data_IF_282999778632
#
_entry.id   IF_282999778632
#
_cell.length_a   1.000
_cell.length_b   1.000
_cell.length_c   1.000
_cell.angle_alpha   90.00
_cell.angle_beta   90.00
_cell.angle_gamma   90.00
#
_symmetry.space_group_name_H-M   'P 1'
#
loop_
_entity.id
_entity.type
_entity.pdbx_description
1 polymer ?
#
# COMPACT_ATOMS: atom_id res chain seq x y z
N UNK A 1 -55.03 -37.52 -36.34
CA UNK A 1 -54.83 -36.77 -35.07
C UNK A 1 -53.35 -36.21 -34.57
N UNK A 2 -52.03 -37.18 -35.69
CA UNK A 2 -50.47 -36.59 -35.32
C UNK A 2 -50.59 -35.01 -35.85
N UNK A 3 -51.32 -34.95 -37.14
CA UNK A 3 -50.91 -33.47 -37.56
C UNK A 3 -51.54 -32.13 -36.62
N UNK A 4 -52.82 -32.89 -35.90
CA UNK A 4 -53.17 -31.73 -34.84
C UNK A 4 -51.95 -31.39 -34.12
N UNK A 5 -51.15 -32.85 -33.43
CA UNK A 5 -50.20 -32.17 -32.70
C UNK A 5 -49.28 -31.31 -32.92
N UNK A 6 -48.96 -31.14 -34.52
CA UNK A 6 -48.31 -30.53 -35.08
C UNK A 6 -48.57 -28.89 -34.82
N UNK A 7 -49.65 -29.01 -34.99
CA UNK A 7 -50.86 -27.70 -35.22
C UNK A 7 -50.54 -26.78 -33.96
N UNK A 8 -51.24 -27.76 -32.55
CA UNK A 8 -51.15 -26.97 -31.47
C UNK A 8 -49.98 -26.71 -30.66
N UNK A 9 -49.07 -27.38 -31.11
CA UNK A 9 -47.58 -26.96 -30.63
C UNK A 9 -46.18 -26.32 -31.32
N UNK A 10 -46.47 -24.73 -31.42
CA UNK A 10 -45.44 -23.91 -32.59
C UNK A 10 -43.98 -24.34 -32.33
N UNK A 11 -43.56 -24.80 -31.67
CA UNK A 11 -42.37 -25.10 -31.07
C UNK A 11 -41.75 -26.48 -32.08
N UNK A 12 -42.70 -27.14 -32.31
CA UNK A 12 -42.47 -28.29 -33.14
C UNK A 12 -42.25 -28.33 -34.67
N UNK A 13 -40.78 -28.62 -35.46
CA UNK A 13 -40.57 -28.76 -36.44
C UNK A 13 -41.98 -29.90 -37.06
N UNK A 14 -41.89 -31.06 -36.92
CA UNK A 14 -42.53 -31.97 -37.24
C UNK A 14 -43.04 -32.86 -35.98
N UNK A 15 -43.78 -33.58 -36.94
CA UNK A 15 -44.65 -34.42 -36.08
C UNK A 15 -44.82 -35.88 -36.48
N UNK A 16 -44.61 -37.30 -36.24
CA UNK A 16 -44.09 -38.19 -37.00
C UNK A 16 -44.52 -39.43 -36.27
N UNK A 17 -45.00 -40.72 -37.07
CA UNK A 17 -44.55 -42.14 -36.68
C UNK A 17 -44.89 -42.93 -37.88
N UNK A 18 -43.75 -44.02 -37.60
CA UNK A 18 -43.61 -45.11 -38.03
C UNK A 18 -43.69 -46.47 -37.62
N UNK A 19 -44.52 -47.32 -38.41
CA UNK A 19 -44.76 -48.76 -38.57
C UNK A 19 -44.01 -49.71 -38.43
N UNK A 20 -44.04 -50.87 -37.85
CA UNK A 20 -43.41 -51.65 -38.30
C UNK A 20 -43.79 -52.73 -39.66
N UNK A 21 -43.66 -53.25 -40.75
CA UNK A 21 -44.87 -53.63 -41.65
C UNK A 21 -45.69 -54.64 -41.49
N UNK A 22 -46.72 -53.90 -42.25
CA UNK A 22 -48.25 -54.70 -42.25
C UNK A 22 -48.45 -54.42 -40.23
N UNK A 23 -48.10 -53.75 -39.44
CA UNK A 23 -48.44 -54.06 -38.07
C UNK A 23 -49.78 -52.56 -37.59
N UNK A 24 -49.93 -52.14 -38.93
CA UNK A 24 -50.94 -51.08 -38.49
C UNK A 24 -52.55 -51.79 -38.28
N UNK A 25 -52.68 -52.07 -40.13
CA UNK A 25 -53.63 -52.13 -40.38
C UNK A 25 -53.15 -53.62 -41.55
N UNK A 26 -52.36 -54.29 -41.98
CA UNK A 26 -52.33 -55.00 -42.28
C UNK A 26 -52.31 -54.64 -44.17
N UNK A 27 -52.03 -53.24 -43.91
CA UNK A 27 -52.68 -53.54 -45.87
C UNK A 27 -51.12 -52.27 -46.27
N UNK A 28 -50.42 -52.65 -45.95
CA UNK A 28 -49.28 -52.13 -46.72
C UNK A 28 -48.95 -51.79 -48.08
N UNK A 29 -49.51 -52.91 -49.09
CA UNK A 29 -48.87 -53.72 -50.23
C UNK A 29 -50.41 -52.26 -50.87
N UNK A 30 -50.81 -52.24 -50.63
CA UNK A 30 -52.13 -51.12 -50.89
C UNK A 30 -51.74 -49.59 -51.22
N UNK A 31 -51.03 -49.26 -50.53
CA UNK A 31 -50.20 -47.99 -50.17
C UNK A 31 -48.96 -47.98 -51.05
N UNK A 32 -48.43 -48.76 -51.50
CA UNK A 32 -46.88 -48.46 -52.23
C UNK A 32 -47.36 -46.95 -53.22
N UNK A 33 -46.11 -46.88 -53.15
CA UNK A 33 -45.86 -45.02 -53.79
C UNK A 33 -47.32 -44.50 -53.82
N UNK A 34 -48.63 -44.96 -53.18
CA UNK A 34 -49.30 -43.52 -52.60
C UNK A 34 -49.05 -42.02 -51.86
N UNK A 35 -49.12 -41.25 -52.29
CA UNK A 35 -49.20 -39.72 -51.60
C UNK A 35 -49.04 -39.88 -50.82
N UNK A 36 -47.52 -39.87 -49.40
CA UNK A 36 -47.14 -39.83 -47.45
C UNK A 36 -46.98 -41.02 -47.95
N UNK A 37 -46.42 -42.36 -48.76
CA UNK A 37 -46.24 -43.42 -48.49
C UNK A 37 -44.85 -43.38 -49.49
N UNK A 38 -43.86 -44.19 -48.87
CA UNK A 38 -42.28 -44.82 -49.56
C UNK A 38 -43.01 -46.17 -50.78
N UNK A 39 -41.57 -46.69 -51.20
CA UNK A 39 -41.96 -47.97 -51.81
C UNK A 39 -42.29 -49.29 -51.37
N UNK A 40 -42.43 -49.28 -49.94
CA UNK A 40 -42.48 -50.15 -49.03
C UNK A 40 -44.21 -50.33 -48.24
N UNK A 41 -44.76 -48.94 -48.88
CA UNK A 41 -46.29 -48.93 -48.61
C UNK A 41 -46.64 -49.36 -46.90
N UNK A 42 -45.20 -48.81 -45.96
CA UNK A 42 -45.55 -48.68 -44.69
C UNK A 42 -46.23 -47.35 -44.04
N UNK A 43 -46.78 -47.21 -43.06
CA UNK A 43 -47.42 -46.28 -42.52
C UNK A 43 -46.30 -44.99 -41.54
N UNK A 44 -45.82 -44.34 -42.35
CA UNK A 44 -44.92 -43.51 -41.90
C UNK A 44 -45.01 -42.07 -42.68
N UNK A 45 -46.50 -41.50 -42.10
CA UNK A 45 -46.58 -40.40 -41.92
C UNK A 45 -45.27 -39.00 -41.22
N UNK A 46 -44.65 -38.16 -42.20
CA UNK A 46 -43.75 -37.39 -41.79
C UNK A 46 -45.13 -35.66 -41.99
N UNK A 47 -45.42 -35.49 -40.85
CA UNK A 47 -45.96 -34.05 -41.24
C UNK A 47 -44.94 -32.56 -40.22
N UNK A 48 -44.62 -32.18 -41.24
CA UNK A 48 -43.52 -30.87 -40.87
C UNK A 48 -44.23 -29.85 -41.90
N UNK A 49 -43.28 -28.51 -41.29
CA UNK A 49 -43.87 -27.31 -41.41
C UNK A 49 -42.61 -26.30 -42.28
N UNK A 50 -41.60 -27.12 -42.47
CA UNK A 50 -40.23 -26.64 -42.77
C UNK A 50 -40.65 -25.36 -43.75
N UNK A 51 -41.76 -26.07 -44.91
CA UNK A 51 -42.06 -24.86 -46.10
C UNK A 51 -42.89 -23.31 -45.85
N UNK A 52 -43.13 -22.72 -44.71
CA UNK A 52 -44.13 -22.43 -43.58
C UNK A 52 -45.50 -22.64 -43.54
N UNK A 53 -45.93 -23.93 -44.97
CA UNK A 53 -47.17 -24.71 -44.46
C UNK A 53 -46.56 -25.69 -44.58
N UNK A 54 -47.91 -26.78 -43.69
CA UNK A 54 -48.04 -27.60 -43.19
C UNK A 54 -47.94 -29.08 -44.84
N UNK A 55 -46.81 -29.64 -44.51
CA UNK A 55 -46.76 -30.78 -45.11
C UNK A 55 -47.16 -32.09 -44.84
N UNK A 56 -47.32 -33.49 -45.68
CA UNK A 56 -46.86 -34.53 -45.25
C UNK A 56 -45.86 -35.06 -46.72
N UNK A 57 -45.01 -35.66 -46.12
CA UNK A 57 -44.09 -36.68 -47.06
C UNK A 57 -43.84 -37.85 -46.55
N UNK A 58 -43.41 -38.85 -46.85
CA UNK A 58 -42.95 -39.82 -45.87
C UNK A 58 -41.63 -40.19 -45.71
N UNK A 59 -41.53 -40.55 -43.71
CA UNK A 59 -40.41 -40.76 -43.71
C UNK A 59 -39.08 -41.22 -44.63
N UNK A 60 -37.67 -40.64 -44.43
CA UNK A 60 -36.83 -41.48 -45.50
C UNK A 60 -35.56 -41.94 -44.42
N UNK A 61 -34.49 -42.63 -45.01
CA UNK A 61 -33.21 -43.07 -44.42
C UNK A 61 -33.89 -44.11 -43.41
N UNK A 62 -34.94 -44.55 -42.44
CA UNK A 62 -35.45 -45.12 -41.23
C UNK A 62 -34.51 -46.17 -41.07
N UNK A 63 -34.38 -46.91 -41.83
CA UNK A 63 -33.49 -48.52 -42.17
C UNK A 63 -32.35 -48.27 -42.24
N UNK A 64 -31.37 -47.12 -42.31
CA UNK A 64 -29.91 -46.88 -42.18
C UNK A 64 -29.63 -47.02 -41.22
N UNK A 65 -28.45 -47.82 -40.56
CA UNK A 65 -27.58 -47.02 -39.41
C UNK A 65 -27.14 -45.41 -39.41
N UNK A 66 -26.97 -44.62 -38.47
CA UNK A 66 -26.52 -43.38 -38.17
C UNK A 66 -27.89 -42.34 -38.54
N UNK A 67 -28.31 -42.45 -39.99
CA UNK A 67 -29.32 -41.41 -40.82
C UNK A 67 -31.18 -42.03 -40.07
N UNK A 68 -30.86 -42.97 -39.39
CA UNK A 68 -32.29 -43.54 -38.90
C UNK A 68 -32.17 -44.05 -37.73
N UNK A 69 -31.16 -43.53 -37.13
CA UNK A 69 -30.79 -43.39 -35.43
C UNK A 69 -32.11 -42.96 -34.35
N UNK A 70 -33.22 -42.19 -35.43
CA UNK A 70 -34.05 -41.72 -35.00
C UNK A 70 -35.48 -42.40 -34.72
N UNK A 71 -35.23 -43.90 -35.62
CA UNK A 71 -35.95 -45.23 -35.30
C UNK A 71 -35.50 -46.31 -34.80
N UNK A 72 -34.50 -46.16 -35.33
CA UNK A 72 -33.59 -47.63 -34.99
C UNK A 72 -32.95 -47.88 -33.26
N UNK A 73 -32.71 -46.19 -32.82
CA UNK A 73 -32.17 -46.39 -31.44
C UNK A 73 -33.47 -47.00 -30.56
N UNK A 74 -34.92 -46.14 -30.71
CA UNK A 74 -35.76 -46.54 -29.85
C UNK A 74 -36.35 -47.63 -30.01
N UNK A 75 -36.18 -48.48 -31.56
CA UNK A 75 -36.76 -49.77 -31.55
C UNK A 75 -35.91 -50.74 -30.85
N UNK A 76 -34.51 -50.39 -30.93
CA UNK A 76 -33.99 -51.78 -30.07
C UNK A 76 -33.61 -51.53 -28.59
N UNK A 77 -34.05 -50.39 -27.98
CA UNK A 77 -33.68 -50.24 -26.97
C UNK A 77 -35.34 -50.22 -25.83
N UNK A 78 -36.04 -50.09 -26.74
CA UNK A 78 -37.84 -50.11 -25.99
C UNK A 78 -38.17 -48.86 -25.46
N UNK A 79 -37.30 -48.09 -25.14
CA UNK A 79 -37.52 -46.47 -24.44
C UNK A 79 -36.90 -45.33 -24.95
N UNK A 80 -38.04 -44.59 -24.16
CA UNK A 80 -38.48 -43.26 -24.59
C UNK A 80 -36.49 -42.98 -24.74
N UNK A 81 -36.72 -42.24 -25.79
CA UNK A 81 -35.51 -41.34 -26.63
C UNK A 81 -35.04 -40.11 -27.00
N UNK A 82 -34.42 -39.41 -26.40
CA UNK A 82 -34.06 -38.06 -27.23
C UNK A 82 -32.99 -38.19 -28.05
N UNK A 83 -32.75 -37.90 -29.60
CA UNK A 83 -31.54 -38.20 -30.73
C UNK A 83 -30.49 -37.54 -30.43
N UNK A 84 -29.42 -37.58 -30.51
CA UNK A 84 -28.37 -36.98 -30.95
C UNK A 84 -28.77 -35.68 -31.99
N UNK A 85 -27.81 -34.55 -32.00
CA UNK A 85 -28.31 -33.66 -33.35
C UNK A 85 -28.04 -34.28 -34.47
N UNK A 86 -28.83 -33.80 -35.41
CA UNK A 86 -28.65 -34.84 -36.80
C UNK A 86 -28.77 -33.38 -38.34
N UNK A 87 -28.61 -34.18 -39.53
CA UNK A 87 -29.21 -33.56 -40.36
C UNK A 87 -30.60 -34.57 -40.85
N UNK A 88 -31.41 -33.72 -41.31
CA UNK A 88 -32.91 -34.25 -41.73
C UNK A 88 -33.21 -33.36 -42.80
N UNK A 89 -33.96 -34.27 -43.87
CA UNK A 89 -34.73 -33.28 -45.08
C UNK A 89 -35.71 -32.90 -44.98
N UNK A 90 -36.32 -31.75 -44.93
CA UNK A 90 -37.53 -31.07 -44.40
C UNK A 90 -37.83 -30.28 -45.65
N UNK A 91 -38.31 -30.72 -46.36
CA UNK A 91 -39.30 -30.21 -47.41
C UNK A 91 -38.22 -29.91 -48.64
N UNK A 92 -37.27 -31.16 -48.38
CA UNK A 92 -35.89 -30.81 -49.44
C UNK A 92 -34.84 -30.22 -49.12
N UNK A 93 -34.94 -29.41 -48.08
CA UNK A 93 -34.10 -28.74 -47.29
C UNK A 93 -33.03 -29.52 -46.66
N UNK A 94 -31.93 -29.45 -45.85
CA UNK A 94 -30.86 -30.04 -45.07
C UNK A 94 -31.47 -29.11 -43.45
N UNK A 95 -31.67 -29.58 -42.56
CA UNK A 95 -32.33 -28.93 -41.58
C UNK A 95 -31.81 -29.75 -40.06
N UNK A 96 -30.99 -29.29 -39.31
CA UNK A 96 -30.14 -29.72 -38.14
C UNK A 96 -31.16 -29.83 -37.37
N UNK A 97 -31.41 -31.37 -36.59
CA UNK A 97 -32.87 -31.46 -35.83
C UNK A 97 -32.35 -32.25 -34.87
N UNK A 98 -32.93 -32.20 -33.79
CA UNK A 98 -32.87 -33.67 -32.77
C UNK A 98 -34.80 -33.76 -32.83
N UNK A 99 -34.62 -35.30 -32.13
CA UNK A 99 -35.86 -35.92 -32.25
C UNK A 99 -36.22 -36.74 -30.90
N UNK A 100 -37.47 -36.16 -30.13
CA UNK A 100 -38.25 -36.85 -29.19
C UNK A 100 -39.03 -38.11 -29.54
N UNK A 101 -38.56 -39.40 -29.55
CA UNK A 101 -38.88 -40.47 -30.08
C UNK A 101 -39.66 -41.30 -28.97
N UNK A 102 -40.63 -41.92 -28.87
CA UNK A 102 -41.28 -42.92 -28.16
C UNK A 102 -41.69 -44.21 -28.65
N UNK A 103 -41.61 -45.14 -28.46
CA UNK A 103 -41.79 -46.54 -28.97
C UNK A 103 -43.18 -46.93 -28.43
N UNK A 104 -44.11 -47.57 -29.59
CA UNK A 104 -45.51 -48.18 -29.45
C UNK A 104 -45.18 -49.52 -29.22
N UNK A 105 -45.53 -49.80 -27.96
CA UNK A 105 -45.25 -51.28 -27.39
C UNK A 105 -47.03 -52.12 -27.20
N UNK A 106 -46.79 -53.34 -27.74
CA UNK A 106 -48.21 -54.08 -26.70
C UNK A 106 -48.05 -54.50 -25.54
N UNK A 107 -49.11 -54.26 -25.00
CA UNK A 107 -49.25 -54.38 -23.76
C UNK A 107 -48.93 -55.84 -23.58
N UNK A 108 -48.14 -56.18 -22.75
CA UNK A 108 -48.09 -57.45 -22.09
C UNK A 108 -46.77 -58.41 -22.71
N UNK A 109 -46.24 -58.08 -23.66
CA UNK A 109 -45.24 -59.08 -23.96
C UNK A 109 -44.17 -57.74 -24.47
N UNK A 110 -44.19 -56.72 -25.05
CA UNK A 110 -43.07 -55.80 -25.46
C UNK A 110 -42.96 -55.69 -26.38
N UNK A 111 -43.59 -56.00 -27.60
CA UNK A 111 -43.33 -56.33 -29.25
C UNK A 111 -43.71 -55.00 -29.46
N UNK A 112 -42.52 -54.78 -30.15
CA UNK A 112 -42.82 -53.38 -30.78
C UNK A 112 -43.43 -53.24 -31.88
N UNK A 113 -44.56 -52.25 -32.23
CA UNK A 113 -45.34 -51.83 -33.64
C UNK A 113 -44.97 -50.86 -34.34
N UNK A 114 -44.19 -50.04 -33.88
CA UNK A 114 -43.20 -48.54 -34.51
C UNK A 114 -43.19 -47.54 -33.54
N UNK A 115 -42.60 -46.60 -34.00
CA UNK A 115 -42.28 -45.06 -32.92
C UNK A 115 -43.48 -44.55 -33.53
N UNK A 116 -43.27 -43.40 -32.22
CA UNK A 116 -43.69 -41.87 -33.07
C UNK A 116 -43.08 -41.03 -32.54
N UNK A 117 -42.75 -40.14 -32.89
CA UNK A 117 -41.86 -39.11 -32.68
C UNK A 117 -42.14 -37.08 -32.77
N UNK A 118 -41.61 -36.72 -32.33
CA UNK A 118 -41.72 -34.94 -31.96
C UNK A 118 -40.49 -34.53 -32.62
N UNK A 119 -40.49 -33.86 -33.70
CA UNK A 119 -38.95 -33.34 -34.38
C UNK A 119 -38.72 -31.66 -33.90
N UNK A 120 -37.93 -31.10 -33.48
CA UNK A 120 -37.35 -29.67 -33.06
C UNK A 120 -36.32 -29.53 -33.75
N UNK A 121 -36.34 -28.16 -34.35
CA UNK A 121 -35.19 -27.75 -34.90
C UNK A 121 -34.08 -27.00 -34.25
N UNK A 122 -32.84 -27.40 -34.40
CA UNK A 122 -32.04 -27.07 -33.39
C UNK A 122 -32.05 -25.31 -33.42
N UNK A 123 -32.22 -24.54 -34.61
CA UNK A 123 -32.82 -23.34 -34.33
C UNK A 123 -33.58 -22.63 -33.46
N UNK A 124 -34.66 -23.65 -32.77
CA UNK A 124 -35.67 -23.42 -32.24
C UNK A 124 -35.21 -23.42 -30.68
N UNK A 125 -34.40 -24.42 -30.62
CA UNK A 125 -33.68 -24.71 -28.69
C UNK A 125 -32.97 -23.55 -28.97
N UNK A 126 -32.01 -23.24 -29.96
CA UNK A 126 -30.77 -21.93 -29.86
C UNK A 126 -31.44 -20.68 -29.39
N UNK A 127 -32.52 -20.60 -30.09
CA UNK A 127 -33.23 -19.26 -29.61
C UNK A 127 -34.08 -19.40 -28.44
N UNK A 128 -34.43 -20.38 -27.62
CA UNK A 128 -34.57 -20.43 -26.07
C UNK A 128 -33.77 -20.26 -25.29
N UNK A 129 -32.36 -21.19 -25.91
CA UNK A 129 -31.31 -20.84 -24.80
C UNK A 129 -30.55 -19.29 -25.07
N UNK A 130 -30.59 -18.83 -25.88
CA UNK A 130 -29.93 -17.69 -26.34
C UNK A 130 -30.53 -16.71 -25.27
N UNK A 131 -31.88 -16.76 -24.47
CA UNK A 131 -32.30 -15.66 -23.45
C UNK A 131 -31.62 -15.80 -22.29
N UNK A 132 -30.98 -16.51 -22.40
CA UNK A 132 -30.79 -16.95 -20.65
C UNK A 132 -29.13 -16.48 -20.77
N UNK A 133 -29.21 -14.92 -19.83
CA UNK A 133 -28.05 -14.28 -19.58
C UNK A 133 -27.71 -14.22 -18.31
N UNK A 134 -26.95 -15.03 -17.88
CA UNK A 134 -26.55 -14.72 -16.71
C UNK A 134 -25.45 -13.92 -16.07
N UNK A 135 -25.56 -13.36 -15.14
CA UNK A 135 -25.09 -11.60 -14.73
C UNK A 135 -24.80 -10.73 -15.90
N UNK A 136 -26.00 -10.83 -16.84
CA UNK A 136 -25.87 -9.71 -17.82
C UNK A 136 -25.05 -10.41 -19.24
N UNK A 137 -23.81 -10.51 -18.95
CA UNK A 137 -22.85 -10.54 -19.86
C UNK A 137 -22.78 -12.23 -20.30
N UNK A 138 -22.95 -13.02 -19.13
CA UNK A 138 -22.94 -14.26 -19.79
C UNK A 138 -23.92 -15.16 -20.70
N UNK A 139 -23.79 -16.30 -21.16
CA UNK A 139 -24.48 -17.10 -21.89
C UNK A 139 -24.92 -18.43 -21.74
N UNK A 140 -26.35 -18.93 -21.95
CA UNK A 140 -25.91 -20.46 -21.97
C UNK A 140 -25.98 -21.25 -23.15
N UNK A 141 -25.38 -22.56 -23.40
CA UNK A 141 -24.99 -23.28 -24.14
C UNK A 141 -25.70 -24.97 -23.98
N UNK A 142 -26.68 -25.67 -24.51
CA UNK A 142 -27.26 -26.60 -24.21
C UNK A 142 -26.06 -27.77 -25.46
N UNK A 143 -25.49 -29.02 -24.58
CA UNK A 143 -25.61 -30.27 -24.82
C UNK A 143 -25.31 -31.52 -24.97
N UNK A 144 -25.53 -32.03 -26.04
CA UNK A 144 -26.41 -33.39 -26.00
C UNK A 144 -25.68 -34.49 -25.82
N UNK A 145 -25.85 -35.68 -25.22
CA UNK A 145 -25.23 -36.62 -24.34
C UNK A 145 -23.79 -37.48 -24.95
N UNK A 146 -23.83 -37.04 -26.28
CA UNK A 146 -22.51 -37.40 -27.00
C UNK A 146 -21.59 -36.22 -27.29
N UNK A 147 -22.05 -34.85 -26.62
CA UNK A 147 -21.54 -33.37 -26.18
C UNK A 147 -20.82 -33.13 -27.41
N UNK A 148 -22.19 -32.73 -28.31
CA UNK A 148 -22.35 -31.97 -29.37
C UNK A 148 -23.15 -30.69 -28.97
N UNK A 149 -22.91 -29.53 -29.24
CA UNK A 149 -23.54 -28.51 -29.03
C UNK A 149 -25.01 -28.45 -30.01
N UNK A 150 -25.68 -28.31 -28.89
CA UNK A 150 -27.48 -28.18 -29.64
C UNK A 150 -27.72 -27.00 -29.74
N UNK A 151 -27.21 -26.02 -28.98
CA UNK A 151 -27.11 -24.76 -28.93
C UNK A 151 -25.91 -24.18 -28.29
N UNK A 152 -25.44 -22.60 -28.82
CA UNK A 152 -24.08 -22.10 -28.55
C UNK A 152 -24.17 -20.92 -28.59
N UNK A 153 -23.64 -19.73 -28.14
CA UNK A 153 -23.32 -18.46 -28.18
C UNK A 153 -22.88 -17.99 -29.97
N UNK A 154 -22.17 -19.05 -30.13
CA UNK A 154 -21.53 -19.10 -31.01
C UNK A 154 -21.94 -19.92 -32.44
N UNK A 155 -23.03 -19.67 -33.45
CA UNK A 155 -23.57 -20.01 -34.10
C UNK A 155 -22.79 -21.42 -34.74
N UNK A 156 -21.50 -21.55 -35.58
CA UNK A 156 -21.17 -22.08 -36.33
C UNK A 156 -20.51 -23.60 -35.26
N UNK A 157 -20.88 -23.32 -33.80
CA UNK A 157 -20.28 -24.40 -33.06
C UNK A 157 -21.48 -25.24 -32.86
N UNK A 158 -22.76 -24.68 -33.00
CA UNK A 158 -23.93 -25.88 -33.15
C UNK A 158 -24.16 -27.17 -33.96
N UNK A 159 -23.95 -28.25 -33.68
CA UNK A 159 -24.28 -29.65 -34.00
C UNK A 159 -22.50 -29.94 -34.50
N UNK A 160 -20.96 -29.36 -33.32
CA UNK A 160 -19.89 -29.68 -33.48
C UNK A 160 -20.24 -29.99 -32.06
N UNK A 161 -19.17 -30.65 -31.93
CA UNK A 161 -18.84 -31.57 -30.57
C UNK A 161 -17.71 -30.00 -29.64
N UNK A 162 -17.81 -30.53 -28.33
CA UNK A 162 -17.34 -29.47 -27.04
C UNK A 162 -15.85 -30.33 -27.53
N UNK A 163 -14.98 -29.69 -26.97
CA UNK A 163 -13.23 -29.55 -27.36
C UNK A 163 -13.10 -30.70 -26.19
N UNK A 164 -13.92 -30.12 -25.17
CA UNK A 164 -13.03 -30.44 -23.47
C UNK A 164 -13.85 -31.89 -23.82
N UNK A 165 -12.95 -33.39 -23.38
CA UNK A 165 -13.08 -34.46 -23.18
C UNK A 165 -13.58 -34.81 -21.83
N UNK A 166 -13.38 -33.82 -20.40
CA UNK A 166 -13.62 -34.49 -19.60
C UNK A 166 -15.37 -33.64 -19.23
N UNK A 167 -15.47 -32.58 -19.86
CA UNK A 167 -16.87 -32.30 -19.63
C UNK A 167 -17.60 -33.22 -20.65
N UNK A 168 -17.51 -34.26 -22.15
CA UNK A 168 -17.96 -35.04 -22.60
C UNK A 168 -18.09 -36.30 -21.89
N UNK A 169 -16.89 -36.50 -20.82
CA UNK A 169 -17.23 -37.65 -19.98
C UNK A 169 -18.54 -36.93 -18.81
N UNK A 170 -18.20 -35.82 -17.85
CA UNK A 170 -19.19 -35.99 -17.03
C UNK A 170 -20.77 -35.64 -17.47
N UNK A 171 -21.27 -35.44 -18.80
CA UNK A 171 -22.15 -35.25 -19.62
C UNK A 171 -22.61 -36.42 -19.54
N UNK A 172 -21.82 -37.89 -19.93
CA UNK A 172 -22.38 -38.98 -20.57
C UNK A 172 -22.50 -39.95 -18.94
N UNK A 173 -22.06 -39.25 -17.89
CA UNK A 173 -22.42 -39.53 -16.21
C UNK A 173 -23.54 -39.08 -15.60
N UNK A 174 -24.00 -37.96 -16.77
CA UNK A 174 -25.06 -37.08 -15.89
C UNK A 174 -24.10 -36.61 -14.27
N UNK A 175 -22.86 -35.94 -14.56
CA UNK A 175 -22.17 -35.03 -13.60
C UNK A 175 -22.13 -33.57 -13.64
N UNK A 176 -22.30 -32.97 -12.85
CA UNK A 176 -21.69 -31.66 -12.67
C UNK A 176 -19.70 -31.22 -12.87
N UNK A 177 -20.01 -30.60 -13.82
CA UNK A 177 -18.42 -30.58 -14.44
C UNK A 177 -18.33 -28.58 -14.75
N UNK A 178 -16.79 -28.38 -13.86
CA UNK A 178 -16.89 -26.76 -14.05
C UNK A 178 -14.93 -26.64 -14.84
N UNK A 179 -15.38 -25.65 -15.55
CA UNK A 179 -13.84 -25.35 -16.34
C UNK A 179 -13.71 -23.85 -15.71
N UNK A 180 -12.32 -23.38 -15.06
CA UNK A 180 -12.40 -22.06 -14.68
C UNK A 180 -10.94 -21.95 -15.76
N UNK A 181 -11.12 -20.96 -16.30
CA UNK A 181 -9.41 -20.08 -16.52
C UNK A 181 -9.54 -18.57 -16.77
N UNK A 182 -8.40 -18.11 -16.83
CA UNK A 182 -8.25 -16.51 -17.50
C UNK A 182 -9.95 -15.69 -18.32
N UNK A 183 -10.25 -16.12 -19.04
CA UNK A 183 -11.27 -15.65 -19.68
C UNK A 183 -12.85 -15.85 -19.10
N UNK A 184 -12.83 -17.37 -18.98
CA UNK A 184 -14.53 -17.40 -18.41
C UNK A 184 -14.48 -18.35 -17.18
N UNK A 185 -15.58 -18.26 -16.48
CA UNK A 185 -16.00 -19.59 -15.80
C UNK A 185 -17.36 -20.42 -16.54
N UNK A 186 -17.06 -21.55 -16.46
CA UNK A 186 -18.45 -22.73 -17.42
C UNK A 186 -18.36 -24.04 -16.38
N UNK A 187 -19.69 -23.75 -15.93
CA UNK A 187 -20.68 -24.77 -15.20
C UNK A 187 -21.30 -25.49 -16.38
N UNK A 188 -21.17 -27.25 -16.00
CA UNK A 188 -21.99 -27.73 -16.87
C UNK A 188 -22.74 -28.34 -15.73
N UNK A 189 -24.11 -28.35 -16.19
CA UNK A 189 -25.04 -29.37 -15.24
C UNK A 189 -25.85 -30.03 -15.95
N UNK A 190 -26.40 -31.65 -15.63
CA UNK A 190 -26.68 -32.23 -16.05
C UNK A 190 -28.18 -32.29 -16.11
N UNK A 191 -29.05 -32.40 -17.45
CA UNK A 191 -30.33 -31.87 -17.46
C UNK A 191 -31.09 -33.61 -18.23
N UNK A 192 -32.18 -34.29 -17.27
CA UNK A 192 -32.58 -35.13 -17.80
C UNK A 192 -34.15 -34.64 -18.70
N UNK A 193 -33.93 -35.37 -19.65
CA UNK A 193 -35.54 -35.08 -20.62
C UNK A 193 -36.82 -35.98 -20.65
N UNK A 194 -37.69 -35.60 -20.26
CA UNK A 194 -38.45 -36.71 -20.26
C UNK A 194 -37.93 -37.93 -19.13
N UNK A 195 -38.23 -39.57 -19.91
CA UNK A 195 -37.82 -40.59 -19.74
C UNK A 195 -36.69 -40.99 -20.24
N UNK A 196 -35.90 -40.44 -21.11
CA UNK A 196 -34.72 -40.90 -21.87
C UNK A 196 -33.48 -41.14 -20.80
N UNK A 197 -32.66 -41.65 -21.19
CA UNK A 197 -31.90 -42.88 -20.42
C UNK A 197 -30.07 -42.10 -20.79
N UNK A 198 -30.23 -40.75 -22.17
CA UNK A 198 -29.49 -40.19 -22.24
C UNK A 198 -29.08 -38.55 -22.09
N UNK A 199 -28.56 -38.54 -20.54
CA UNK A 199 -28.60 -36.67 -20.33
C UNK A 199 -28.12 -36.31 -21.01
N UNK A 200 -28.80 -34.91 -21.22
CA UNK A 200 -28.10 -33.63 -21.88
C UNK A 200 -27.20 -32.88 -20.76
N UNK A 201 -26.61 -31.72 -21.58
CA UNK A 201 -26.10 -30.78 -19.97
C UNK A 201 -26.22 -28.98 -20.60
N UNK A 202 -26.58 -28.51 -19.21
CA UNK A 202 -26.69 -26.86 -19.55
C UNK A 202 -25.49 -26.74 -19.47
N UNK A 203 -25.15 -25.82 -20.04
CA UNK A 203 -23.68 -25.02 -20.06
C UNK A 203 -23.77 -23.69 -19.95
N UNK A 204 -23.65 -23.54 -18.70
CA UNK A 204 -23.59 -21.89 -18.08
C UNK A 204 -21.83 -21.15 -18.35
N UNK A 205 -21.50 -20.21 -19.35
CA UNK A 205 -20.45 -19.44 -19.17
C UNK A 205 -20.73 -18.32 -19.08
N UNK A 206 -19.77 -17.77 -18.08
CA UNK A 206 -19.89 -16.19 -17.16
C UNK A 206 -18.49 -15.43 -17.83
N UNK A 207 -18.18 -14.79 -18.27
CA UNK A 207 -16.79 -13.79 -18.27
C UNK A 207 -16.02 -13.72 -17.15
N UNK A 208 -14.92 -14.13 -16.82
CA UNK A 208 -13.74 -13.80 -15.64
C UNK A 208 -14.04 -12.36 -15.31
N UNK A 209 -14.32 -11.24 -16.56
CA UNK A 209 -14.19 -9.71 -16.57
C UNK A 209 -15.39 -9.52 -15.74
N UNK A 210 -16.42 -10.36 -15.70
CA UNK A 210 -17.78 -9.79 -15.26
C UNK A 210 -17.61 -10.32 -13.23
N UNK A 211 -16.96 -11.53 -13.70
CA UNK A 211 -17.16 -12.02 -12.18
C UNK A 211 -16.08 -11.48 -11.29
N UNK A 212 -14.96 -10.97 -11.95
CA UNK A 212 -13.86 -10.39 -11.04
C UNK A 212 -14.30 -8.47 -11.38
N UNK A 213 -15.23 -8.05 -11.68
CA UNK A 213 -15.61 -6.72 -11.98
C UNK A 213 -15.81 -5.90 -10.51
N UNK A 214 -16.60 -6.61 -9.13
CA UNK A 214 -16.11 -5.95 -8.21
C UNK A 214 -14.84 -5.95 -7.51
N UNK A 215 -13.95 -6.97 -7.82
CA UNK A 215 -13.14 -7.54 -7.10
C UNK A 215 -11.87 -6.25 -7.89
N UNK A 216 -11.94 -5.70 -9.15
CA UNK A 216 -11.36 -5.23 -9.85
C UNK A 216 -11.24 -3.75 -9.09
N UNK A 217 -12.67 -3.01 -8.80
CA UNK A 217 -13.38 -1.93 -8.46
C UNK A 217 -12.10 -1.90 -6.80
N UNK A 218 -12.63 -2.92 -6.09
CA UNK A 218 -11.67 -2.76 -4.70
C UNK A 218 -10.46 -2.52 -4.22
N UNK A 219 -9.75 -3.07 -6.10
CA UNK A 219 -8.18 -3.17 -6.02
C UNK A 219 -7.95 -1.85 -6.37
N UNK A 220 -8.99 -1.30 -7.40
CA UNK A 220 -8.59 0.31 -8.08
C UNK A 220 -8.45 1.26 -6.70
N UNK A 221 -9.29 1.14 -6.04
CA UNK A 221 -9.91 1.79 -4.48
C UNK A 221 -8.51 1.77 -3.76
N UNK A 222 -8.29 0.54 -3.67
CA UNK A 222 -7.38 0.28 -2.92
C UNK A 222 -6.05 1.36 -3.46
N UNK A 223 -6.04 1.02 -4.21
CA UNK A 223 -4.38 1.68 -4.82
C UNK A 223 -4.65 3.10 -4.86
N UNK A 224 -6.02 3.93 -5.18
CA UNK A 224 -6.13 5.34 -5.08
C UNK A 224 -5.61 5.67 -3.79
N UNK A 225 -6.41 4.61 -2.59
CA UNK A 225 -5.98 5.22 -1.38
C UNK A 225 -4.65 5.03 -0.81
N UNK A 226 -4.20 4.13 -1.90
CA UNK A 226 -2.78 3.65 -1.18
C UNK A 226 -1.50 4.96 -1.63
N UNK A 227 -2.25 5.38 -2.83
CA UNK A 227 -1.75 6.52 -3.65
C UNK A 227 -1.69 7.79 -2.51
N UNK A 228 -2.85 7.96 -1.97
CA UNK A 228 -3.17 9.14 -0.98
C UNK A 228 -2.16 9.05 0.16
N UNK A 229 -2.21 7.95 0.29
CA UNK A 229 -1.41 7.73 1.98
C UNK A 229 -0.29 7.91 1.57
N UNK A 230 0.70 7.41 0.51
CA UNK A 230 1.95 7.73 -0.02
C UNK A 230 2.45 9.24 -0.13
N UNK A 231 1.80 10.12 -0.84
CA UNK A 231 1.80 11.63 -0.82
C UNK A 231 1.57 11.71 0.66
N UNK A 232 0.18 11.55 1.19
CA UNK A 232 0.10 12.41 2.52
C UNK A 232 1.65 12.38 3.70
N UNK A 233 2.02 10.86 3.49
CA UNK A 233 3.33 10.78 4.21
C UNK A 233 4.75 11.51 3.60
N UNK A 234 4.81 11.51 2.14
CA UNK A 234 5.88 12.42 1.57
C UNK A 234 5.36 13.71 1.82
N UNK A 235 4.23 14.63 2.13
CA UNK A 235 4.16 15.82 2.38
C UNK A 235 4.17 15.90 3.97
N UNK A 236 3.92 15.37 4.43
CA UNK A 236 4.45 15.46 6.19
C UNK A 236 6.20 15.67 6.09
N UNK A 237 6.59 14.41 5.61
CA UNK A 237 8.00 14.53 5.39
C UNK A 237 8.66 15.47 5.03
N UNK A 238 8.10 16.45 3.80
CA UNK A 238 8.77 17.70 3.19
C UNK A 238 8.07 18.64 4.07
N UNK A 239 7.56 18.56 4.49
CA UNK A 239 6.76 19.91 5.74
C UNK A 239 7.80 19.85 7.17
N UNK A 240 7.79 19.11 7.61
CA UNK A 240 8.57 18.49 8.40
C UNK A 240 10.54 18.76 8.57
N UNK A 241 10.79 18.27 7.63
CA UNK A 241 12.46 18.41 7.06
C UNK A 241 12.51 19.54 6.96
N UNK A 242 11.59 20.44 5.53
CA UNK A 242 11.84 21.72 5.62
C UNK A 242 11.77 22.37 6.55
N UNK A 243 11.19 22.38 8.04
CA UNK A 243 11.07 22.96 9.25
C UNK A 243 12.45 22.72 9.82
N UNK A 244 12.96 21.41 9.90
CA UNK A 244 14.14 21.31 10.51
C UNK A 244 15.40 21.61 9.81
N UNK A 245 15.34 21.74 8.82
CA UNK A 245 16.59 21.49 7.71
C UNK A 245 16.74 23.60 7.88
N UNK A 246 15.29 24.21 7.87
CA UNK A 246 15.67 25.91 7.85
C UNK A 246 16.16 26.28 9.09
N UNK A 247 15.52 25.62 10.09
CA UNK A 247 16.11 26.13 12.19
C UNK A 247 18.07 25.36 11.98
N UNK A 248 18.13 24.55 11.40
CA UNK A 248 19.47 24.30 11.43
C UNK A 248 20.18 24.98 10.81
N UNK A 249 19.58 25.36 9.53
CA UNK A 249 20.78 26.71 8.54
C UNK A 249 20.66 27.90 8.93
N UNK A 250 19.79 28.17 9.62
CA UNK A 250 19.46 29.39 10.32
C UNK A 250 20.24 29.38 11.44
N UNK A 251 20.99 28.45 12.19
CA UNK A 251 21.79 28.49 13.52
C UNK A 251 23.07 28.23 12.77
N UNK A 252 23.53 27.64 11.77
CA UNK A 252 24.96 27.42 11.62
C UNK A 252 25.57 28.92 10.52
N UNK A 253 24.24 29.65 9.97
CA UNK A 253 24.64 30.81 9.24
C UNK A 253 24.67 31.88 11.02
N UNK A 254 24.35 31.58 11.94
CA UNK A 254 24.51 32.51 13.06
C UNK A 254 25.82 32.21 13.79
N UNK A 255 26.27 31.01 13.92
CA UNK A 255 27.60 30.84 14.13
C UNK A 255 28.60 31.16 13.34
N UNK A 256 28.15 30.95 11.84
CA UNK A 256 29.64 31.32 11.33
C UNK A 256 29.53 32.71 11.27
N UNK A 257 28.40 33.96 11.57
CA UNK A 257 28.69 35.03 11.24
C UNK A 257 29.61 35.69 12.86
N UNK A 258 29.34 34.34 13.72
CA UNK A 258 30.10 35.35 14.86
C UNK A 258 31.23 34.86 14.97
N UNK A 259 30.95 33.83 14.09
CA UNK A 259 32.99 33.34 14.26
C UNK A 259 33.85 34.08 13.08
N UNK A 260 33.39 34.30 12.05
CA UNK A 260 33.78 34.75 10.82
C UNK A 260 33.74 36.39 10.91
N UNK A 261 33.14 36.87 11.44
CA UNK A 261 32.76 38.21 12.08
C UNK A 261 33.97 38.44 13.34
N UNK A 262 33.69 39.95 13.59
CA UNK A 262 34.54 40.69 14.74
C UNK A 262 34.10 40.51 16.35
N UNK A 263 33.91 39.18 15.99
CA UNK A 263 32.95 38.15 17.71
C UNK A 263 32.16 39.19 17.69
N UNK A 264 31.01 39.85 17.15
CA UNK A 264 29.70 40.37 17.73
C UNK A 264 29.15 39.42 18.96
N UNK A 265 29.54 39.41 20.33
CA UNK A 265 28.93 38.98 21.43
C UNK A 265 27.60 39.16 21.71
N UNK A 266 26.89 40.37 20.68
CA UNK A 266 25.43 41.19 21.61
C UNK A 266 24.61 40.36 20.06
N UNK A 267 25.07 38.75 19.18
CA UNK A 267 23.85 38.62 18.84
C UNK A 267 23.47 37.11 19.49
N UNK A 268 22.23 36.72 19.51
CA UNK A 268 21.61 35.40 19.79
C UNK A 268 21.03 35.09 18.81
N UNK A 269 21.18 33.84 19.21
CA UNK A 269 19.76 32.40 18.46
C UNK A 269 18.95 32.71 18.52
N UNK A 270 17.49 32.87 17.60
CA UNK A 270 16.18 32.82 17.48
C UNK A 270 15.88 31.73 18.32
N UNK A 271 15.14 31.30 19.82
CA UNK A 271 14.21 30.43 20.08
C UNK A 271 13.53 30.12 19.21
N UNK A 272 13.05 28.76 18.27
CA UNK A 272 11.77 28.84 17.72
C UNK A 272 11.20 27.61 18.05
N UNK A 273 11.60 26.81 18.32
CA UNK A 273 11.24 25.63 18.84
C UNK A 273 11.56 25.03 20.00
N UNK A 274 10.59 23.77 20.52
CA UNK A 274 11.16 23.20 22.17
C UNK A 274 11.63 21.95 22.12
N UNK A 275 12.29 21.66 20.62
CA UNK A 275 12.67 20.27 20.02
C UNK A 275 14.37 20.58 20.89
N UNK A 276 15.21 19.65 20.19
CA UNK A 276 16.75 19.37 20.03
C UNK A 276 17.10 20.54 19.60
N UNK A 277 16.92 21.79 18.82
CA UNK A 277 17.36 23.09 17.70
C UNK A 277 17.53 23.78 18.62
N UNK A 278 15.98 23.77 19.41
CA UNK A 278 15.59 25.18 20.30
C UNK A 278 16.76 24.88 21.95
N UNK A 279 16.84 23.92 22.31
CA UNK A 279 17.57 23.42 23.72
C UNK A 279 19.01 24.17 23.03
N UNK A 280 20.03 23.81 22.18
CA UNK A 280 20.93 23.52 21.60
C UNK A 280 20.46 25.37 21.16
N UNK A 281 19.75 26.07 20.82
CA UNK A 281 19.50 27.18 20.79
C UNK A 281 20.04 28.41 21.52
N UNK A 282 19.36 27.89 23.03
CA UNK A 282 19.09 28.18 24.70
C UNK A 282 20.94 27.70 24.85
N UNK A 283 21.23 26.66 25.19
CA UNK A 283 22.68 26.54 25.72
C UNK A 283 23.69 27.47 24.90
N UNK A 284 23.19 27.52 23.68
CA UNK A 284 24.59 28.50 23.00
C UNK A 284 24.14 30.53 23.98
N UNK A 285 23.27 30.44 23.40
CA UNK A 285 23.20 31.96 24.00
C UNK A 285 23.33 32.26 25.60
N UNK A 286 23.38 30.89 26.24
CA UNK A 286 24.24 31.34 27.52
C UNK A 286 25.17 31.04 27.32
N UNK A 287 25.51 30.13 26.77
CA UNK A 287 27.51 30.11 26.28
C UNK A 287 28.09 31.61 25.96
N UNK A 288 27.30 32.01 25.32
CA UNK A 288 28.04 33.68 24.91
C UNK A 288 27.41 34.86 25.68
N UNK A 289 26.39 34.71 26.70
CA UNK A 289 26.18 35.21 27.61
C UNK A 289 27.42 35.75 28.73
N UNK A 290 28.01 34.26 29.14
CA UNK A 290 28.64 33.58 29.47
C UNK A 290 30.06 34.49 29.19
N UNK A 291 30.55 34.50 28.56
CA UNK A 291 31.88 34.93 27.66
C UNK A 291 31.89 36.58 27.47
N UNK A 292 30.70 37.23 27.40
CA UNK A 292 30.03 38.77 26.90
C UNK A 292 30.65 38.76 28.49
N UNK A 293 30.21 38.18 29.70
CA UNK A 293 30.39 38.86 31.12
C UNK A 293 31.95 38.64 31.63
N UNK A 294 32.55 37.65 31.29
CA UNK A 294 33.73 37.76 31.30
C UNK A 294 34.53 38.97 30.46
N UNK A 295 34.57 38.57 29.39
CA UNK A 295 35.12 39.78 28.56
C UNK A 295 35.17 41.52 29.41
N UNK A 296 33.67 41.53 29.73
CA UNK A 296 33.08 42.90 30.84
C UNK A 296 33.80 43.25 31.63
N UNK A 297 33.72 41.90 32.66
CA UNK A 297 35.12 41.80 33.63
C UNK A 297 35.94 41.75 33.57
N UNK A 298 37.18 41.26 32.63
CA UNK A 298 38.75 41.65 31.82
C UNK A 298 38.72 43.07 31.37
N UNK A 299 37.61 43.60 30.87
CA UNK A 299 37.65 45.31 30.67
C UNK A 299 37.16 46.06 32.06
N UNK A 300 37.07 45.65 32.61
CA UNK A 300 36.73 46.56 34.08
C UNK A 300 38.07 46.26 35.06
N UNK A 301 38.16 45.30 35.26
CA UNK A 301 39.83 44.97 35.81
C UNK A 301 40.64 45.71 34.83
N UNK A 302 40.98 45.92 33.81
CA UNK A 302 41.99 46.44 32.94
C UNK A 302 41.77 48.15 33.20
N UNK A 303 40.52 48.45 33.32
CA UNK A 303 40.46 49.87 33.72
C UNK A 303 40.65 50.35 35.13
N UNK A 304 40.45 49.27 36.33
CA UNK A 304 40.65 49.34 37.53
C UNK A 304 42.41 49.24 37.97
N UNK A 305 42.78 48.39 37.07
CA UNK A 305 44.59 47.81 37.08
C UNK A 305 45.07 49.70 36.31
N UNK A 306 44.45 50.37 35.06
CA UNK A 306 45.20 51.19 34.55
C UNK A 306 45.00 52.85 35.88
N UNK A 307 44.17 52.71 36.65
CA UNK A 307 43.67 53.67 37.41
C UNK A 307 44.84 53.14 38.97
N UNK A 308 44.69 52.10 39.03
CA UNK A 308 45.87 51.72 40.50
C UNK A 308 46.95 52.08 40.03
N UNK A 309 47.48 51.78 38.66
CA UNK A 309 48.66 52.06 37.70
C UNK A 309 49.15 53.52 38.00
N UNK A 310 48.05 54.31 37.74
CA UNK A 310 48.04 56.24 37.88
C UNK A 310 48.33 56.43 39.14
N UNK A 311 47.43 55.14 40.42
CA UNK A 311 47.50 55.66 41.94
C UNK A 311 49.12 55.66 42.45
N UNK A 312 49.91 54.10 41.53
CA UNK A 312 51.40 53.86 41.66
C UNK A 312 52.52 55.03 41.05
N UNK A 313 51.90 55.17 40.28
CA UNK A 313 52.80 56.50 39.44
C UNK A 313 52.84 57.48 40.80
N UNK A 314 51.73 58.00 40.65
CA UNK A 314 51.58 59.27 41.87
C UNK A 314 52.46 59.27 43.25
N UNK A 315 52.02 58.13 43.73
CA UNK A 315 52.76 57.88 44.98
C UNK A 315 54.52 57.16 44.60
N UNK A 316 55.00 56.79 43.68
CA UNK A 316 56.14 56.64 43.49
C UNK A 316 56.78 57.93 43.11
N UNK A 317 56.21 58.82 42.54
CA UNK A 317 56.48 60.38 42.33
C UNK A 317 56.82 61.26 43.56
N UNK A 318 55.53 61.00 44.51
CA UNK A 318 55.62 61.13 46.01
C UNK A 318 56.72 60.66 46.99
N UNK A 319 56.83 59.20 47.03
CA UNK A 319 58.02 58.84 47.62
C UNK A 319 59.68 59.20 46.99
N UNK A 320 59.46 59.68 45.48
CA UNK A 320 60.88 60.25 45.04
C UNK A 320 60.85 61.34 45.83
N UNK A 321 60.07 62.30 45.83
CA UNK A 321 60.30 63.54 46.67
C UNK A 321 60.43 63.60 47.68
N UNK A 322 59.98 63.12 48.22
CA UNK A 322 59.82 62.70 49.93
C UNK A 322 61.67 62.22 50.31
N UNK A 323 62.01 61.29 49.22
CA UNK A 323 63.27 60.84 49.18
C UNK A 323 64.22 61.57 49.24
N UNK A 324 64.01 62.99 48.35
CA UNK A 324 64.94 63.60 48.08
C UNK A 324 65.04 64.74 49.08
N UNK A 325 64.22 64.89 49.71
CA UNK A 325 64.03 65.89 51.15
C UNK A 325 64.76 65.25 52.02
N UNK A 326 64.33 63.80 52.55
CA UNK A 326 65.35 62.87 53.80
C UNK A 326 66.69 62.91 52.97
N UNK A 327 67.24 62.74 51.78
CA UNK A 327 68.31 62.91 51.65
C UNK A 327 69.07 64.54 51.74
N UNK A 328 68.17 65.58 51.59
CA UNK A 328 68.52 66.73 52.06
C UNK A 328 68.50 67.53 53.41
N UNK A 329 67.95 66.85 54.07
CA UNK A 329 67.85 66.86 55.48
C UNK A 329 69.43 66.42 56.07
N UNK A 330 69.59 64.60 55.56
CA UNK A 330 70.33 64.07 56.04
C UNK A 330 71.78 64.99 55.57
N UNK A 331 71.77 65.52 54.84
CA UNK A 331 72.93 66.37 54.53
C UNK A 331 72.92 67.59 55.57
N UNK A 332 71.95 68.53 55.64
CA UNK A 332 72.01 69.29 57.04
C UNK A 332 72.66 68.71 58.19
N UNK A 333 72.03 67.31 58.39
CA UNK A 333 72.46 66.65 59.61
C UNK A 333 73.65 66.22 59.66
N UNK A 334 74.21 65.54 58.41
CA UNK A 334 75.92 65.87 58.51
C UNK A 334 76.81 67.05 58.71
N UNK A 335 76.18 68.05 58.37
CA UNK A 335 77.04 69.09 58.36
C UNK A 335 76.59 69.62 59.59
N UNK A 336 75.32 69.53 60.42
CA UNK A 336 75.02 70.06 61.71
C UNK A 336 76.05 68.89 62.92
N UNK A 337 76.15 67.75 62.46
CA UNK A 337 77.02 66.67 63.43
C UNK A 337 78.34 67.14 63.02
N UNK A 338 78.41 67.87 61.74
CA UNK A 338 79.98 68.46 61.73
C UNK A 338 80.33 69.66 63.01
N UNK A 339 79.18 70.59 62.56
CA UNK A 339 79.47 71.58 63.51
C UNK A 339 79.49 71.10 65.07
N UNK A 340 78.83 70.55 65.75
CA UNK A 340 78.51 69.65 66.78
C UNK A 340 79.98 68.86 67.35
N UNK A 341 80.69 68.30 66.25
CA UNK A 341 81.93 67.80 66.57
C UNK A 341 83.14 68.75 66.98
N UNK A 342 83.06 69.99 66.11
CA UNK A 342 83.92 70.98 66.22
C UNK A 342 83.42 72.09 67.15
N UNK A 343 81.78 71.96 67.84
CA UNK A 343 81.97 72.16 68.61
C UNK A 343 82.50 71.66 70.61
N UNK A 344 82.25 70.17 70.39
CA UNK A 344 82.55 69.37 71.72
C UNK A 344 83.98 69.39 71.38
N UNK A 345 84.61 69.39 70.13
CA UNK A 345 86.81 69.69 70.19
C UNK A 345 86.82 71.00 70.90
N UNK A 346 86.51 72.47 70.29
CA UNK A 346 86.53 73.50 71.25
C UNK A 346 86.03 73.48 72.85
N UNK A 347 85.17 72.61 73.01
CA UNK A 347 84.97 72.81 74.68
C UNK A 347 85.90 71.57 75.67
N UNK A 348 86.37 70.49 74.75
CA UNK A 348 87.32 69.99 74.89
C UNK A 348 88.77 70.38 75.36
N UNK A 349 88.95 71.68 73.93
CA UNK A 349 90.15 72.71 74.58
C UNK A 349 90.14 73.73 75.36
N UNK A 350 89.09 74.30 76.03
CA UNK A 350 88.30 74.91 76.93
C UNK A 350 89.16 74.42 78.12
N UNK A 351 88.66 73.13 78.31
CA UNK A 351 88.31 72.21 79.95
C UNK A 351 89.99 71.90 79.79
N UNK A 352 90.65 71.50 78.76
CA UNK A 352 92.63 71.19 78.60
C UNK A 352 93.22 72.67 79.33
N UNK A 353 92.29 73.80 78.68
CA UNK A 353 93.08 75.18 79.43
C UNK A 353 92.96 75.78 80.60
N UNK A 354 91.65 74.99 81.26
CA UNK A 354 91.39 75.29 82.48
C UNK A 354 91.95 74.39 83.72
N UNK A 355 92.73 73.24 83.61
CA UNK A 355 93.18 72.28 83.89
C UNK A 355 94.19 72.98 85.40
N UNK A 356 95.26 73.57 84.34
CA UNK A 356 96.43 74.39 85.09
C UNK A 356 96.11 75.48 85.68
N UNK A 357 95.11 76.27 85.09
CA UNK A 357 94.82 77.36 85.95
C UNK A 357 93.79 77.47 87.27
N UNK A 358 93.58 76.20 87.31
CA UNK A 358 92.70 75.44 88.48
C UNK A 358 93.65 75.30 89.61
N UNK A 359 94.57 74.37 89.45
CA UNK A 359 95.86 74.64 90.06
C UNK A 359 96.80 75.00 90.66
N UNK A 360 96.64 76.48 90.40
CA UNK A 360 97.18 77.79 91.30
C UNK A 360 96.38 78.86 91.62
N UNK A 361 95.50 78.40 91.89
CA UNK A 361 94.73 79.20 92.99
C UNK A 361 94.30 79.31 94.44
N UNK A 362 95.05 80.31 95.71
CA UNK A 362 95.36 79.58 96.56
C UNK A 362 93.76 79.86 97.17
N UNK A 363 92.31 80.03 96.57
CA UNK A 363 91.29 80.05 97.30
C UNK A 363 90.74 78.37 97.74
N UNK A 364 91.28 77.61 96.93
CA UNK A 364 90.67 76.10 96.82
C UNK A 364 91.42 75.17 98.13
N UNK A 365 92.59 76.02 98.40
CA UNK A 365 93.23 75.19 99.72
C UNK A 365 92.46 74.74 100.81
N UNK A 366 91.21 76.35 101.09
CA UNK A 366 91.08 76.34 102.54
C UNK A 366 89.13 75.25 101.89
N UNK A 367 88.92 74.61 100.97
CA UNK A 367 87.64 74.36 100.91
C UNK A 367 87.77 72.92 100.32
N UNK A 368 88.74 71.99 100.57
CA UNK A 368 89.31 70.81 100.93
C UNK A 368 88.69 69.93 102.58
N UNK A 369 88.16 71.04 103.01
CA UNK A 369 87.75 70.62 104.47
C UNK A 369 86.05 70.49 105.25
N UNK A 370 85.36 70.64 104.04
CA UNK A 370 83.77 71.04 104.55
C UNK A 370 83.44 70.33 103.42
N UNK A 371 83.09 68.97 103.05
CA UNK A 371 81.89 67.99 102.74
C UNK A 371 82.18 67.02 103.41
N UNK A 372 82.04 66.65 104.36
CA UNK A 372 81.93 65.04 105.12
C UNK A 372 80.01 65.70 105.30
N UNK A 373 79.26 64.70 105.52
CA UNK A 373 78.10 64.24 105.88
C UNK A 373 77.05 65.25 105.64
N UNK A 374 75.91 65.07 104.65
CA UNK A 374 74.39 64.37 104.39
C UNK A 374 73.99 63.96 103.82
N UNK A 375 73.57 62.38 104.40
CA UNK A 375 72.85 61.98 103.60
C UNK A 375 70.76 61.90 104.48
N UNK A 376 70.20 61.90 103.83
CA UNK A 376 68.92 61.32 104.10
C UNK A 376 68.31 60.72 103.53
N UNK A 377 67.66 59.09 104.28
CA UNK A 377 67.44 57.86 104.39
C UNK A 377 66.07 57.90 103.21
N UNK A 378 65.63 56.62 102.92
CA UNK A 378 64.59 56.52 101.82
C UNK A 378 63.35 56.28 102.99
N UNK A 379 62.11 56.59 101.77
CA UNK A 379 60.41 56.33 101.55
C UNK A 379 59.93 57.04 100.04
N UNK A 380 59.53 55.75 99.67
CA UNK A 380 58.47 54.61 99.82
C UNK A 380 58.83 53.79 98.43
#
# INVERSE_FOLDING_TARGET
MIVNVLKDNPLFLATWTLWEPNLLDGKDADYVNQPGYDATGRFIPYWNRGAGDIKLEPLTDYETPGAGDYYLIPKRTQKETIIEPYQYKVNGEEVLVTSLVKPILIDGNNEILGVAGVEIALETIQNMILDIKPFKTGYASLVSNDGKYVSNLDVEKVGKDVDDQEAKAAIKTAESYTISNSEYYRLYVPVAIGQTTTPWSLAVTVPMTTILEQANSIRNFSIIVALIAIFAIGLVIFIVSGSITKSIVHTSEVLKDISQGDGDLTKRLNIVSNDEVGKLSQHFNRFIGDIHSIVAEVNDTASTLGATSEELSAAAQEATAASDQVAGILGQLASGASEQAISVGKTGEMISKCLPTLNKSPLMRRMLVIVVVRQPKPQS
#
